data_IF_310593851266
#
_entry.id   IF_310593851266
#
_cell.length_a   1.000
_cell.length_b   1.000
_cell.length_c   1.000
_cell.angle_alpha   90.00
_cell.angle_beta   90.00
_cell.angle_gamma   90.00
#
_symmetry.space_group_name_H-M   'P 1'
#
loop_
_entity.id
_entity.type
_entity.pdbx_description
1 polymer ?
#
# COMPACT_ATOMS: atom_id res chain seq x y z
N UNK A 1 -17.66 -16.53 14.89
CA UNK A 1 -16.37 -15.93 14.79
C UNK A 1 -15.61 -17.19 14.71
N UNK A 2 -15.86 -18.41 14.77
CA UNK A 2 -15.19 -19.88 14.81
C UNK A 2 -14.58 -20.16 13.44
N UNK A 3 -14.85 -19.47 12.50
CA UNK A 3 -14.67 -19.88 11.19
C UNK A 3 -14.05 -18.70 10.71
N UNK A 4 -13.48 -17.56 11.05
CA UNK A 4 -12.74 -16.67 10.72
C UNK A 4 -11.76 -16.46 11.80
N UNK A 5 -11.61 -17.21 12.89
CA UNK A 5 -10.88 -16.72 13.77
C UNK A 5 -8.80 -17.94 13.25
N UNK A 6 -9.41 -18.84 12.76
CA UNK A 6 -8.10 -19.36 12.05
C UNK A 6 -7.43 -18.25 11.00
N UNK A 7 -7.92 -17.53 10.54
CA UNK A 7 -7.63 -16.35 9.16
C UNK A 7 -7.13 -14.87 10.09
N UNK A 8 -7.91 -14.70 11.31
CA UNK A 8 -7.23 -13.89 12.02
C UNK A 8 -5.94 -13.51 12.92
N UNK A 9 -5.65 -15.41 13.50
CA UNK A 9 -4.52 -15.75 14.12
C UNK A 9 -3.56 -16.08 13.11
N UNK A 10 -3.72 -16.04 11.61
CA UNK A 10 -2.78 -16.13 10.84
C UNK A 10 -2.55 -14.57 10.90
N UNK A 11 -3.64 -14.11 10.20
CA UNK A 11 -3.19 -12.18 9.86
C UNK A 11 -2.24 -11.44 10.98
N UNK A 12 -2.70 -12.21 12.30
CA UNK A 12 -1.67 -11.45 13.28
C UNK A 12 -0.55 -12.27 13.80
N UNK A 13 -0.38 -13.65 13.75
CA UNK A 13 0.75 -14.64 13.67
C UNK A 13 2.00 -13.33 12.64
N UNK A 14 1.54 -13.19 11.32
CA UNK A 14 2.23 -12.55 10.23
C UNK A 14 2.73 -11.50 10.32
N UNK A 15 1.69 -10.20 11.24
CA UNK A 15 2.02 -8.74 11.85
C UNK A 15 3.23 -9.23 12.60
N UNK A 16 2.82 -10.15 13.74
CA UNK A 16 3.30 -10.04 14.40
C UNK A 16 5.11 -10.44 14.47
N UNK A 17 5.22 -11.45 13.46
CA UNK A 17 6.49 -11.74 12.82
C UNK A 17 7.17 -10.57 11.73
N UNK A 18 6.21 -9.64 11.32
CA UNK A 18 6.79 -8.35 10.84
C UNK A 18 7.31 -7.46 11.76
N UNK A 19 7.15 -7.32 12.98
CA UNK A 19 7.22 -6.33 14.16
C UNK A 19 8.46 -7.29 14.51
N UNK A 20 8.96 -8.44 14.66
CA UNK A 20 10.14 -9.14 15.34
C UNK A 20 11.59 -8.48 14.42
N UNK A 21 10.97 -8.68 13.07
CA UNK A 21 11.88 -8.34 12.03
C UNK A 21 12.39 -6.42 12.20
N UNK A 22 13.19 -6.01 12.60
CA UNK A 22 13.29 -4.70 12.98
C UNK A 22 12.21 -3.59 11.87
N UNK A 23 11.84 -2.26 12.24
CA UNK A 23 11.20 -1.46 11.76
C UNK A 23 11.78 -1.05 10.20
N UNK A 24 12.94 -1.43 10.27
CA UNK A 24 13.35 -0.36 8.84
C UNK A 24 13.14 -1.98 7.84
N UNK A 25 13.37 -3.18 8.37
CA UNK A 25 13.57 -4.85 7.58
C UNK A 25 12.21 -5.38 6.92
N UNK A 26 11.21 -5.05 7.69
CA UNK A 26 9.90 -6.44 7.41
C UNK A 26 9.26 -5.54 6.16
N UNK A 27 9.52 -4.19 5.76
CA UNK A 27 9.13 -3.58 4.59
C UNK A 27 9.68 -4.11 2.85
N UNK A 28 11.04 -4.48 3.56
CA UNK A 28 12.05 -5.19 2.46
C UNK A 28 11.40 -6.69 1.68
N UNK A 29 11.05 -7.54 2.82
CA UNK A 29 10.58 -8.57 2.23
C UNK A 29 9.49 -8.58 1.07
N UNK A 30 8.20 -7.63 1.75
CA UNK A 30 7.23 -8.04 0.86
C UNK A 30 7.12 -6.98 -0.32
N UNK A 31 8.03 -5.66 -0.39
CA UNK A 31 8.53 -4.84 -1.44
C UNK A 31 9.71 -5.63 -1.98
N UNK A 32 10.40 -6.72 -1.66
CA UNK A 32 11.16 -7.54 -2.64
C UNK A 32 9.95 -8.54 -3.70
N UNK A 33 8.67 -8.90 -3.03
CA UNK A 33 7.56 -9.82 -3.42
C UNK A 33 6.84 -8.14 -4.46
N UNK A 34 6.33 -7.33 -4.24
CA UNK A 34 6.20 -6.49 -5.32
C UNK A 34 7.49 -5.95 -6.29
N UNK A 35 8.44 -6.19 -6.21
CA UNK A 35 9.34 -6.03 -7.22
C UNK A 35 9.77 -7.35 -8.19
N UNK A 36 9.18 -8.24 -7.62
CA UNK A 36 9.52 -9.27 -8.68
C UNK A 36 7.85 -9.46 -9.32
N UNK A 37 6.72 -8.66 -8.67
CA UNK A 37 5.34 -8.36 -9.81
C UNK A 37 5.65 -7.52 -10.94
N UNK A 38 6.43 -6.37 -10.21
CA UNK A 38 5.65 -4.95 -10.74
C UNK A 38 7.20 -4.55 -11.77
N UNK A 39 8.27 -4.94 -12.03
CA UNK A 39 9.32 -4.60 -12.60
C UNK A 39 9.58 -5.61 -14.45
N UNK A 40 9.75 -4.81 -15.18
CA UNK A 40 9.91 -4.55 -16.52
C UNK A 40 11.39 -5.42 -16.88
N UNK A 41 12.27 -5.50 -16.11
CA UNK A 41 13.86 -6.05 -16.56
C UNK A 41 13.46 -7.79 -16.03
N UNK A 42 14.92 -8.47 -16.77
CA UNK A 42 14.21 -9.89 -16.98
C UNK A 42 13.95 -10.89 -15.79
N UNK A 43 12.90 -11.12 -15.89
CA UNK A 43 12.29 -12.28 -14.83
C UNK A 43 12.74 -13.44 -15.36
N UNK A 44 13.38 -14.54 -14.09
CA UNK A 44 14.01 -15.10 -13.91
C UNK A 44 12.84 -16.58 -14.45
N UNK A 45 13.28 -17.34 -15.25
CA UNK A 45 12.13 -17.94 -16.08
C UNK A 45 11.06 -19.02 -14.44
N UNK A 46 11.59 -19.27 -13.39
CA UNK A 46 10.96 -19.68 -12.68
C UNK A 46 9.86 -19.22 -11.79
N UNK A 47 10.23 -17.56 -11.67
CA UNK A 47 9.32 -16.62 -11.25
C UNK A 47 8.44 -16.18 -12.32
N UNK A 48 8.31 -16.16 -14.01
CA UNK A 48 7.81 -16.16 -14.52
C UNK A 48 6.72 -17.09 -14.70
N UNK A 49 6.86 -17.99 -14.62
CA UNK A 49 6.00 -19.46 -14.42
C UNK A 49 5.37 -18.97 -13.23
N UNK A 50 5.60 -18.49 -12.12
CA UNK A 50 4.71 -18.41 -10.71
C UNK A 50 3.64 -17.47 -10.80
N UNK A 51 3.92 -16.24 -11.48
CA UNK A 51 3.31 -14.63 -12.17
C UNK A 51 2.39 -15.31 -13.43
N UNK A 52 2.66 -16.39 -14.01
CA UNK A 52 1.60 -16.44 -14.71
C UNK A 52 0.34 -17.71 -14.38
N UNK A 53 0.78 -18.25 -13.11
CA UNK A 53 -0.53 -19.71 -12.58
C UNK A 53 -0.90 -18.57 -11.23
N UNK A 54 -0.63 -17.24 -11.01
CA UNK A 54 -0.98 -16.92 -9.67
C UNK A 54 -2.41 -16.57 -10.03
N UNK A 55 -2.93 -16.08 -11.21
CA UNK A 55 -4.56 -16.01 -11.60
C UNK A 55 -4.77 -17.45 -11.69
N UNK A 56 -4.78 -18.16 -11.74
CA UNK A 56 -5.55 -19.61 -11.35
C UNK A 56 -5.41 -20.07 -10.49
N UNK A 57 -4.61 -19.70 -9.09
CA UNK A 57 -4.86 -19.90 -8.16
C UNK A 57 -5.31 -19.31 -7.28
N UNK A 58 -5.94 -18.51 -7.65
CA UNK A 58 -6.69 -17.37 -7.01
C UNK A 58 -8.17 -17.69 -7.04
N UNK A 59 -8.69 -17.71 -8.99
CA UNK A 59 -9.53 -18.19 -9.30
C UNK A 59 -9.84 -20.02 -8.20
N UNK A 60 -9.19 -20.26 -8.01
CA UNK A 60 -9.11 -21.69 -7.09
C UNK A 60 -9.80 -20.86 -5.43
N UNK A 61 -9.14 -19.90 -5.17
CA UNK A 61 -9.41 -19.57 -4.15
C UNK A 61 -10.85 -19.33 -3.77
N UNK A 62 -11.40 -18.30 -4.97
CA UNK A 62 -12.74 -18.15 -5.35
C UNK A 62 -13.66 -18.80 -5.51
N UNK A 63 -13.39 -20.26 -5.79
CA UNK A 63 -14.16 -21.15 -6.11
C UNK A 63 -13.97 -22.02 -4.80
N UNK A 64 -13.36 -21.54 -4.26
CA UNK A 64 -13.62 -22.49 -2.51
C UNK A 64 -14.13 -21.66 -1.34
N UNK A 65 -14.68 -20.49 -2.08
CA UNK A 65 -15.44 -19.78 -1.01
C UNK A 65 -14.40 -18.64 -0.05
N UNK A 66 -13.41 -18.41 -0.60
CA UNK A 66 -11.97 -17.47 0.39
C UNK A 66 -11.96 -16.36 -0.31
N UNK A 67 -13.16 -15.72 -1.24
CA UNK A 67 -12.87 -14.82 -1.98
C UNK A 67 -14.51 -14.23 -2.19
N UNK A 68 -14.45 -12.72 -2.55
CA UNK A 68 -13.94 -12.18 -3.97
C UNK A 68 -12.79 -11.90 -3.79
N UNK A 69 -11.46 -12.72 -4.33
CA UNK A 69 -10.03 -11.73 -4.35
C UNK A 69 -9.86 -11.55 -5.45
N UNK A 70 -9.14 -10.85 -5.84
CA UNK A 70 -8.55 -10.31 -7.46
C UNK A 70 -7.12 -10.93 -7.53
N UNK A 71 -6.74 -11.22 -8.83
CA UNK A 71 -5.34 -11.08 -8.88
C UNK A 71 -4.47 -9.83 -9.86
N UNK A 72 -5.55 -8.59 -9.99
CA UNK A 72 -4.85 -7.51 -10.42
C UNK A 72 -4.26 -6.96 -8.97
N UNK A 73 -2.92 -7.07 -9.36
CA UNK A 73 -2.05 -6.59 -8.12
C UNK A 73 -1.32 -5.15 -8.61
N UNK A 74 -1.50 -4.31 -9.96
CA UNK A 74 -1.56 -3.37 -10.03
C UNK A 74 -1.25 -2.52 -9.39
N UNK A 75 -0.24 -1.43 -9.45
CA UNK A 75 -0.68 0.17 -8.46
C UNK A 75 -1.80 0.55 -8.23
N UNK A 76 -2.51 1.06 -9.79
CA UNK A 76 -3.82 1.17 -9.12
C UNK A 76 -5.10 0.39 -8.80
N UNK A 77 -4.65 -1.08 -9.04
CA UNK A 77 -5.80 -1.76 -8.32
C UNK A 77 -5.86 -2.20 -6.84
N UNK A 78 -4.26 -1.51 -6.60
CA UNK A 78 -4.21 -1.57 -5.16
C UNK A 78 -4.54 -0.80 -4.12
N UNK A 79 -4.49 0.70 -4.98
CA UNK A 79 -4.86 2.03 -4.84
C UNK A 79 -6.61 2.04 -4.38
N UNK A 80 -7.73 1.36 -5.60
CA UNK A 80 -8.54 1.28 -5.67
C UNK A 80 -9.09 0.62 -4.03
N UNK A 81 -8.49 -0.86 -4.35
CA UNK A 81 -9.03 -1.93 -3.15
C UNK A 81 -8.49 -0.74 -1.89
N UNK A 82 -7.84 -0.55 -1.74
CA UNK A 82 -7.34 0.46 -0.12
C UNK A 82 -8.33 1.42 -0.10
N UNK A 83 -8.39 2.36 -0.79
CA UNK A 83 -9.27 2.97 -0.42
C UNK A 83 -10.96 2.73 -0.41
N UNK A 84 -11.55 1.31 -1.16
CA UNK A 84 -12.60 0.31 -0.94
C UNK A 84 -12.78 0.09 0.60
N UNK A 85 -11.80 -0.36 0.88
CA UNK A 85 -11.35 -1.11 2.15
C UNK A 85 -11.86 -0.09 3.19
N UNK A 86 -11.54 1.20 2.84
CA UNK A 86 -10.82 2.28 4.34
C UNK A 86 -12.37 2.95 3.81
N UNK A 87 -13.03 3.03 2.87
CA UNK A 87 -14.21 3.33 2.79
C UNK A 87 -15.49 2.64 3.49
N UNK A 88 -15.54 0.86 3.49
CA UNK A 88 -15.96 -0.25 4.10
C UNK A 88 -15.47 0.25 5.69
N UNK A 89 -14.48 0.36 5.65
CA UNK A 89 -14.29 0.20 7.64
C UNK A 89 -14.70 1.34 8.08
N UNK A 90 -14.90 2.82 7.48
CA UNK A 90 -15.64 4.33 7.97
C UNK A 90 -16.73 4.17 7.97
N UNK A 91 -17.63 3.16 7.18
CA UNK A 91 -19.13 3.03 7.02
C UNK A 91 -19.30 1.61 7.90
N UNK A 92 -18.66 0.90 8.30
CA UNK A 92 -19.14 -0.17 9.26
C UNK A 92 -18.78 0.27 10.89
N UNK A 93 -17.94 1.46 11.04
CA UNK A 93 -17.34 1.93 12.47
C UNK A 93 -18.42 3.31 12.42
N UNK A 94 -19.34 3.86 11.60
CA UNK A 94 -20.12 4.71 11.54
C UNK A 94 -19.55 5.86 11.64
N UNK A 95 -18.12 6.01 11.21
CA UNK A 95 -17.78 7.25 11.13
C UNK A 95 -18.28 8.47 10.08
N UNK A 96 -18.94 9.43 10.98
CA UNK A 96 -19.67 10.23 10.48
C UNK A 96 -19.10 11.27 10.01
N UNK A 97 -17.77 11.49 9.99
CA UNK A 97 -16.76 12.95 9.51
C UNK A 97 -16.60 13.43 8.02
N UNK A 98 -16.59 14.66 7.72
CA UNK A 98 -16.84 14.41 6.06
C UNK A 98 -15.18 14.07 5.85
N UNK A 99 -14.36 14.63 6.47
CA UNK A 99 -13.05 14.04 6.06
C UNK A 99 -12.23 12.69 7.08
N UNK A 100 -12.02 11.55 6.36
CA UNK A 100 -11.51 10.26 7.05
C UNK A 100 -10.07 10.35 6.58
N UNK A 101 -9.06 11.15 7.45
CA UNK A 101 -7.82 10.83 7.34
C UNK A 101 -7.32 9.41 8.03
N UNK A 102 -6.39 8.83 7.02
CA UNK A 102 -5.47 7.00 7.07
C UNK A 102 -4.61 7.03 6.80
N UNK A 103 -3.69 5.90 6.65
CA UNK A 103 -2.42 5.73 6.51
C UNK A 103 -2.45 4.37 5.81
N UNK A 104 -0.83 3.72 6.45
CA UNK A 104 -0.77 2.68 5.81
C UNK A 104 -0.67 2.24 4.82
N UNK A 105 -1.13 2.48 3.78
CA UNK A 105 -0.77 2.18 2.08
C UNK A 105 0.39 2.68 1.95
N UNK A 106 0.87 3.54 2.65
CA UNK A 106 2.35 5.04 2.46
C UNK A 106 1.91 5.33 1.00
N UNK A 107 1.02 5.42 0.34
CA UNK A 107 0.69 6.69 -0.85
C UNK A 107 0.10 7.36 -0.44
N UNK A 108 0.63 9.10 -0.62
CA UNK A 108 0.12 10.20 -0.27
C UNK A 108 -1.48 10.62 -1.19
N UNK A 109 -2.20 11.24 -0.80
CA UNK A 109 -3.32 11.26 -1.88
C UNK A 109 -4.66 11.88 -1.24
N UNK A 110 -5.82 12.50 -1.92
CA UNK A 110 -5.36 12.87 -3.23
C UNK A 110 -4.30 13.62 -3.57
N UNK A 111 -4.02 13.19 -4.59
CA UNK A 111 -3.20 14.21 -6.11
C UNK A 111 -3.65 14.60 -6.63
N UNK A 112 -3.55 15.59 -7.26
CA UNK A 112 -4.37 16.36 -8.63
C UNK A 112 -4.38 15.22 -9.90
N UNK A 113 -4.01 14.22 -9.88
CA UNK A 113 -3.97 13.16 -11.31
C UNK A 113 -4.78 12.36 -10.26
N UNK A 114 -5.03 12.16 -9.34
CA UNK A 114 -6.04 11.29 -8.96
C UNK A 114 -7.56 11.16 -9.48
N UNK A 115 -8.42 9.91 -9.55
CA UNK A 115 -9.48 10.07 -10.30
C UNK A 115 -10.31 10.49 -8.67
N UNK A 116 -10.52 11.65 -8.28
CA UNK A 116 -11.03 11.97 -7.23
C UNK A 116 -12.64 11.14 -6.60
N UNK A 117 -12.96 10.71 -7.77
CA UNK A 117 -14.36 9.71 -7.20
C UNK A 117 -13.88 8.30 -6.59
N UNK A 118 -12.77 7.83 -6.92
CA UNK A 118 -12.19 6.69 -6.24
C UNK A 118 -11.91 7.45 -4.36
N UNK A 119 -11.80 8.66 -3.90
CA UNK A 119 -11.62 9.46 -3.23
C UNK A 119 -12.89 9.69 -1.44
N UNK A 120 -14.17 9.31 -2.46
CA UNK A 120 -14.98 9.26 -1.85
C UNK A 120 -15.72 8.48 -1.35
N UNK A 121 -15.99 8.03 0.12
CA UNK A 121 -16.83 6.98 0.30
C UNK A 121 -17.92 6.72 -0.28
N UNK A 122 -18.82 5.65 -0.43
CA UNK A 122 -20.42 5.82 -0.63
C UNK A 122 -20.97 6.60 0.27
N UNK A 123 -21.07 7.17 1.46
CA UNK A 123 -22.02 8.10 2.28
C UNK A 123 -21.33 9.48 1.79
N UNK A 124 -20.33 9.92 1.16
CA UNK A 124 -19.65 10.95 0.71
C UNK A 124 -18.54 11.88 1.28
N UNK A 125 -18.44 10.42 2.59
CA UNK A 125 -17.14 11.40 3.05
C UNK A 125 -15.54 11.06 2.52
N UNK A 126 -14.82 12.06 2.25
CA UNK A 126 -13.69 12.47 1.62
C UNK A 126 -12.90 11.38 2.57
N UNK A 127 -11.93 10.53 1.85
CA UNK A 127 -10.58 10.14 2.18
C UNK A 127 -9.47 10.70 2.09
N UNK A 128 -8.46 10.97 2.72
CA UNK A 128 -6.96 11.63 2.44
C UNK A 128 -6.37 10.54 3.20
N UNK A 129 -5.26 10.05 2.61
CA UNK A 129 -3.76 9.47 3.07
C UNK A 129 -2.53 10.68 3.17
N UNK A 130 -2.10 10.22 4.35
CA UNK A 130 -0.72 11.39 4.34
C UNK A 130 0.80 10.85 3.96
N UNK A 131 0.39 9.34 3.51
CA UNK A 131 1.16 8.61 2.90
C UNK A 131 2.90 7.83 3.78
N UNK A 132 3.51 8.41 3.88
CA UNK A 132 5.03 7.86 4.76
C UNK A 132 6.14 8.67 4.73
N UNK A 133 7.04 8.71 6.17
CA UNK A 133 8.22 9.03 6.07
C UNK A 133 9.35 8.73 5.73
N UNK A 134 9.44 7.07 5.30
CA UNK A 134 10.46 6.36 5.02
C UNK A 134 10.50 6.31 3.69
N UNK A 135 11.89 6.46 3.11
CA UNK A 135 11.93 6.36 1.43
C UNK A 135 12.08 4.97 1.31
N UNK A 136 11.04 4.75 0.49
CA UNK A 136 10.75 2.95 0.28
C UNK A 136 10.91 2.85 -1.30
N UNK A 137 12.35 3.07 -2.01
CA UNK A 137 12.86 3.02 -3.26
C UNK A 137 11.92 1.78 -4.30
N UNK A 138 11.50 1.16 -3.92
CA UNK A 138 10.50 0.00 -4.54
C UNK A 138 9.41 0.66 -5.09
N UNK A 139 8.86 1.71 -4.79
CA UNK A 139 7.35 1.78 -4.81
C UNK A 139 7.76 3.80 -5.04
N UNK A 140 8.57 4.31 -4.50
CA UNK A 140 8.69 5.67 -4.53
C UNK A 140 9.19 5.90 -5.88
N UNK A 141 9.75 4.99 -6.71
CA UNK A 141 9.93 5.42 -8.22
C UNK A 141 11.16 6.01 -7.93
N UNK A 142 11.44 7.30 -9.08
CA UNK A 142 12.99 7.92 -9.16
C UNK A 142 13.01 9.81 -8.69
N UNK A 143 11.50 9.85 -8.05
CA UNK A 143 11.64 11.18 -7.42
C UNK A 143 10.38 11.45 -6.44
N UNK A 144 10.74 12.95 -6.05
CA UNK A 144 9.34 13.82 -5.61
C UNK A 144 8.45 14.02 -5.68
N UNK A 145 7.94 13.76 -7.29
CA UNK A 145 6.56 13.51 -7.66
C UNK A 145 5.80 11.91 -7.43
N UNK A 146 6.58 11.26 -7.31
CA UNK A 146 6.02 9.74 -6.35
C UNK A 146 5.16 10.22 -5.70
N UNK A 147 4.02 9.84 -5.78
CA UNK A 147 2.79 9.72 -4.61
C UNK A 147 3.09 8.60 -3.44
N UNK A 148 4.43 7.97 -3.43
CA UNK A 148 4.88 7.25 -2.15
C UNK A 148 6.27 7.76 -2.25
N UNK A 149 6.71 8.97 -2.63
CA UNK A 149 7.94 9.63 -1.78
C UNK A 149 7.45 10.30 -0.50
N UNK A 150 8.39 10.68 0.36
CA UNK A 150 8.08 10.00 1.61
C UNK A 150 7.94 12.08 1.98
N UNK A 151 7.19 12.30 3.74
CA UNK A 151 7.08 13.66 3.62
C UNK A 151 5.94 14.31 3.07
N UNK A 152 4.69 13.61 3.07
CA UNK A 152 3.74 13.74 2.58
C UNK A 152 2.89 14.50 4.35
N UNK A 153 2.41 15.30 4.33
CA UNK A 153 1.26 15.86 5.38
C UNK A 153 0.01 15.84 5.43
N UNK A 154 -0.75 16.05 6.13
CA UNK A 154 -2.12 16.64 6.18
C UNK A 154 -2.15 17.68 7.28
N UNK A 155 -2.53 19.14 6.89
CA UNK A 155 -2.75 20.15 7.63
C UNK A 155 -3.86 20.13 7.83
N UNK A 156 -4.19 20.06 9.49
CA UNK A 156 -5.87 20.29 9.55
C UNK A 156 -5.96 21.72 10.17
N UNK A 157 -6.66 22.44 9.96
CA UNK A 157 -7.05 23.70 10.18
C UNK A 157 -8.33 23.40 11.00
N UNK A 158 -8.92 24.66 11.44
CA UNK A 158 -10.27 24.95 12.39
C UNK A 158 -11.27 24.45 11.53
N UNK A 159 -10.78 25.34 10.28
CA UNK A 159 -12.16 25.47 9.04
C UNK A 159 -11.72 24.87 8.00
N UNK A 160 -12.61 24.05 6.94
CA UNK A 160 -12.31 23.91 5.85
C UNK A 160 -11.57 22.20 5.29
N UNK A 161 -11.45 22.22 4.51
CA UNK A 161 -11.02 20.77 3.99
C UNK A 161 -9.22 20.64 4.34
N UNK A 162 -8.92 19.26 4.59
CA UNK A 162 -7.49 19.15 5.03
C UNK A 162 -6.67 19.52 3.87
N UNK A 163 -5.76 20.46 4.31
CA UNK A 163 -4.62 20.49 3.20
C UNK A 163 -3.19 19.50 2.96
N UNK A 164 -3.20 19.05 1.84
CA UNK A 164 -2.21 17.84 2.03
C UNK A 164 -0.67 18.98 1.42
N UNK A 165 0.40 18.74 1.84
CA UNK A 165 1.54 18.82 1.84
C UNK A 165 2.72 18.09 1.67
N UNK A 166 3.87 18.51 1.20
CA UNK A 166 4.71 17.40 0.54
C UNK A 166 6.13 18.27 1.23
N UNK A 167 6.61 17.91 2.67
CA UNK A 167 7.37 18.54 3.39
C UNK A 167 9.07 18.48 2.96
N UNK A 168 8.85 17.23 2.52
CA UNK A 168 10.69 16.98 2.03
C UNK A 168 11.02 17.24 0.48
N UNK A 169 10.73 17.27 -0.45
CA UNK A 169 10.45 17.41 -1.52
C UNK A 169 11.84 17.04 -2.47
N UNK A 170 12.45 17.47 -3.08
CA UNK A 170 13.93 16.72 -3.57
C UNK A 170 15.07 16.89 -2.61
N UNK A 171 14.73 17.11 -1.31
CA UNK A 171 15.99 17.32 0.31
C UNK A 171 16.29 15.83 0.20
N UNK A 172 15.73 14.93 0.24
CA UNK A 172 15.56 13.66 0.22
C UNK A 172 16.55 12.91 -0.30
N UNK A 173 17.83 13.12 -0.43
CA UNK A 173 18.96 12.51 -1.13
C UNK A 173 18.82 10.89 -0.95
N UNK A 174 18.65 9.83 -1.69
CA UNK A 174 18.84 8.34 -1.53
C UNK A 174 20.08 8.11 -0.82
N UNK A 175 20.44 7.03 0.64
CA UNK A 175 21.92 6.97 0.83
C UNK A 175 22.29 6.79 -0.20
N UNK A 176 23.60 6.35 -0.58
CA UNK A 176 24.28 5.61 -1.34
C UNK A 176 23.87 4.08 -0.91
N UNK A 177 24.12 3.27 -2.66
CA UNK A 177 23.36 1.86 -2.28
C UNK A 177 24.72 1.45 -1.62
N UNK A 178 24.81 0.42 -0.65
CA UNK A 178 25.99 -0.78 0.64
C UNK A 178 26.63 -0.98 -1.02
N UNK A 179 27.92 -1.22 -0.94
CA UNK A 179 29.10 -1.49 -1.67
C UNK A 179 28.56 -3.27 -1.63
N UNK A 180 28.52 -4.14 -2.44
CA UNK A 180 28.60 -5.18 -2.88
C UNK A 180 29.04 -5.47 -1.61
N UNK A 181 28.67 -7.29 -1.21
CA UNK A 181 29.68 -7.51 -0.10
C UNK A 181 30.54 -8.11 -0.64
N UNK A 182 31.83 -8.82 0.14
CA UNK A 182 32.92 -9.04 -0.69
C UNK A 182 32.90 -10.43 -0.95
N UNK A 183 33.41 -10.79 -1.91
CA UNK A 183 33.34 -12.18 -2.53
C UNK A 183 33.89 -13.44 -1.74
N UNK A 184 33.51 -14.08 -1.42
CA UNK A 184 34.20 -14.98 -0.58
C UNK A 184 34.71 -15.96 -0.77
#
# INVERSE_FOLDING_TARGET
>A
ERVLAPLYAWTYAAAQRAREVSMGEGAGRAAKAYELLEGDSHKPIRLRLLTSVFPLGIRGLNLLGIGPLSSDISGPALRRSSLRAMGEAAGRLGIEAEHVLFGHTHRTGPLPEDDLTEWRTPGGSWLHNCGNWVLERYVSGSGPDSPYWPGGALLVEDDGPPRLLRLLGDEVSPPEPAPPPDPA
#
